data_IF_144952384368
#
_entry.id   IF_144952384368
#
_cell.length_a   1.000
_cell.length_b   1.000
_cell.length_c   1.000
_cell.angle_alpha   90.00
_cell.angle_beta   90.00
_cell.angle_gamma   90.00
#
_symmetry.space_group_name_H-M   'P 1'
#
loop_
_entity.id
_entity.type
_entity.pdbx_description
1 polymer ?
#
# COMPACT_ATOMS: atom_id res chain seq x y z
N UNK A 1 -42.82 -0.52 9.16
CA UNK A 1 -41.20 -0.87 9.78
C UNK A 1 -40.68 -1.56 8.66
N UNK A 2 -39.95 -0.61 8.21
CA UNK A 2 -38.19 -1.18 7.58
C UNK A 2 -37.90 -1.85 7.89
N UNK A 3 -37.80 -3.24 7.90
CA UNK A 3 -36.32 -4.05 8.64
C UNK A 3 -35.21 -3.51 7.70
N UNK A 4 -34.09 -3.22 8.29
CA UNK A 4 -32.47 -3.08 7.57
C UNK A 4 -32.42 -4.42 6.96
N UNK A 5 -32.19 -4.80 5.84
CA UNK A 5 -31.61 -5.43 5.30
C UNK A 5 -30.33 -5.60 5.58
N UNK A 6 -29.38 -6.80 6.22
CA UNK A 6 -28.50 -6.70 6.00
C UNK A 6 -27.47 -7.47 4.65
N UNK A 7 -27.03 -6.37 4.34
CA UNK A 7 -26.52 -6.85 3.28
C UNK A 7 -24.60 -7.67 3.61
N UNK A 8 -25.35 -9.04 3.13
CA UNK A 8 -24.32 -9.92 3.57
C UNK A 8 -23.69 -10.08 1.83
N UNK A 9 -22.79 -8.91 1.82
CA UNK A 9 -21.48 -9.40 1.11
C UNK A 9 -20.74 -10.25 1.09
N UNK A 10 -21.00 -11.21 0.49
CA UNK A 10 -19.63 -12.57 0.52
C UNK A 10 -19.34 -11.73 -1.23
N UNK A 11 -18.05 -11.45 -1.35
CA UNK A 11 -17.44 -11.44 -2.97
C UNK A 11 -17.54 -12.82 -3.73
N UNK A 12 -17.47 -12.82 -4.56
CA UNK A 12 -17.11 -14.21 -5.24
C UNK A 12 -15.41 -14.09 -5.26
N UNK A 13 -14.98 -15.41 -5.17
CA UNK A 13 -13.72 -15.63 -4.98
C UNK A 13 -13.05 -15.68 -6.41
N UNK A 14 -13.33 -14.71 -7.54
CA UNK A 14 -12.49 -15.09 -8.26
C UNK A 14 -12.75 -13.27 -8.56
N UNK A 15 -12.72 -12.57 -8.02
CA UNK A 15 -13.31 -10.98 -8.39
C UNK A 15 -11.51 -10.50 -7.96
N UNK A 16 -11.13 -11.34 -6.55
CA UNK A 16 -10.01 -10.42 -5.88
C UNK A 16 -8.39 -11.49 -5.82
N UNK A 17 -8.03 -10.49 -5.87
CA UNK A 17 -6.21 -11.02 -6.56
C UNK A 17 -5.62 -12.11 -5.28
N UNK A 18 -4.99 -13.17 -5.82
CA UNK A 18 -4.47 -14.26 -5.53
C UNK A 18 -3.11 -13.49 -4.68
N UNK A 19 -2.29 -12.36 -4.96
CA UNK A 19 -1.47 -11.79 -3.90
C UNK A 19 -1.84 -11.11 -2.36
N UNK A 20 -2.79 -11.31 -2.20
CA UNK A 20 -3.47 -10.49 -0.63
C UNK A 20 -3.03 -10.83 0.40
N UNK A 21 -1.94 -12.11 0.68
CA UNK A 21 -1.65 -12.27 1.40
C UNK A 21 -0.10 -11.77 1.53
N UNK A 22 0.40 -11.22 0.46
CA UNK A 22 1.58 -10.68 -0.23
C UNK A 22 1.61 -8.94 0.39
N UNK A 23 0.33 -8.69 0.16
CA UNK A 23 -0.06 -7.41 -0.02
C UNK A 23 -0.27 -7.17 1.48
N UNK A 24 -0.57 -7.77 2.72
CA UNK A 24 -0.98 -7.90 4.10
C UNK A 24 0.23 -7.96 4.30
N UNK A 25 1.21 -8.62 3.75
CA UNK A 25 2.86 -8.96 4.42
C UNK A 25 3.81 -7.29 4.28
N UNK A 26 3.40 -6.65 3.01
CA UNK A 26 3.90 -5.66 2.70
C UNK A 26 3.47 -4.90 3.34
N UNK A 27 1.79 -4.47 3.99
CA UNK A 27 1.59 -3.56 4.63
C UNK A 27 1.65 -3.26 6.14
N UNK A 28 2.04 -4.23 6.52
CA UNK A 28 2.80 -4.75 7.75
C UNK A 28 4.34 -4.68 8.12
N UNK A 29 5.00 -5.25 7.19
CA UNK A 29 6.30 -4.42 7.06
C UNK A 29 6.54 -2.82 7.03
N UNK A 30 5.56 -2.45 6.11
CA UNK A 30 5.64 -0.93 5.87
C UNK A 30 5.74 0.29 7.02
N UNK A 31 4.07 -0.58 7.88
CA UNK A 31 3.61 -0.12 9.25
C UNK A 31 4.72 -0.40 10.15
N UNK A 32 5.41 -1.47 10.14
CA UNK A 32 6.47 -1.42 11.20
C UNK A 32 5.60 -2.11 12.20
N UNK A 33 4.41 -2.74 12.41
CA UNK A 33 3.49 -3.07 13.51
C UNK A 33 3.86 -4.64 13.48
N UNK A 34 4.29 -5.32 14.60
CA UNK A 34 4.30 -7.01 14.85
C UNK A 34 2.69 -7.13 14.26
N UNK A 35 2.50 -8.69 13.70
CA UNK A 35 0.97 -9.22 13.80
C UNK A 35 0.02 -9.06 14.53
N UNK A 36 0.56 -8.80 16.31
CA UNK A 36 -0.72 -8.79 17.23
C UNK A 36 -0.76 -7.15 17.44
N UNK A 37 -0.02 -6.56 16.93
CA UNK A 37 -0.08 -4.74 16.85
C UNK A 37 -1.12 -4.45 15.83
N UNK A 38 -0.72 -5.06 14.41
CA UNK A 38 -1.77 -4.62 13.91
C UNK A 38 -2.98 -5.44 13.64
N UNK A 39 -3.68 -6.79 14.30
CA UNK A 39 -4.82 -6.89 14.74
C UNK A 39 -5.44 -6.65 15.70
N UNK A 40 -4.58 -5.89 16.52
CA UNK A 40 -5.21 -4.84 17.91
C UNK A 40 -5.91 -3.62 16.89
N UNK A 41 -4.97 -3.03 15.93
CA UNK A 41 -5.14 -1.63 15.44
C UNK A 41 -6.40 -2.12 14.36
N UNK A 42 -6.53 -3.23 13.75
CA UNK A 42 -8.00 -3.58 13.00
C UNK A 42 -9.02 -4.14 13.87
N UNK A 43 -8.71 -3.73 15.09
CA UNK A 43 -10.05 -4.49 15.92
C UNK A 43 -10.30 -5.89 15.88
N UNK A 44 -9.23 -6.67 15.37
CA UNK A 44 -9.42 -7.84 14.88
C UNK A 44 -8.56 -9.44 15.52
N UNK A 45 -9.07 -10.19 15.80
CA UNK A 45 -8.43 -11.50 16.21
C UNK A 45 -7.26 -11.96 15.40
N UNK A 46 -5.84 -11.96 16.14
CA UNK A 46 -4.75 -12.11 15.38
C UNK A 46 -4.70 -13.49 14.12
N UNK A 47 -5.55 -14.28 14.77
CA UNK A 47 -5.90 -15.37 14.13
C UNK A 47 -6.87 -15.72 12.96
N UNK A 48 -7.61 -14.22 13.00
CA UNK A 48 -8.10 -13.76 11.44
C UNK A 48 -7.27 -13.58 10.35
N UNK A 49 -5.82 -12.55 10.86
CA UNK A 49 -4.88 -12.07 9.95
C UNK A 49 -4.30 -13.54 9.55
N UNK A 50 -3.93 -14.51 10.03
CA UNK A 50 -3.34 -15.66 10.02
C UNK A 50 -4.36 -16.27 8.89
N UNK A 51 -5.28 -16.30 8.71
CA UNK A 51 -6.14 -17.17 7.82
C UNK A 51 -6.02 -16.24 6.41
N UNK A 52 -6.38 -15.10 6.63
CA UNK A 52 -5.94 -14.19 5.64
C UNK A 52 -4.89 -14.01 4.81
N UNK A 53 -3.63 -14.41 5.58
CA UNK A 53 -2.32 -14.74 5.03
C UNK A 53 -2.43 -16.46 4.26
N UNK A 54 -2.88 -16.79 5.07
CA UNK A 54 -3.43 -18.18 4.44
C UNK A 54 -3.99 -18.56 3.28
N UNK A 55 -4.99 -17.38 2.23
CA UNK A 55 -5.66 -16.91 1.37
C UNK A 55 -7.40 -17.16 1.67
N UNK A 56 -7.91 -17.10 3.19
CA UNK A 56 -8.83 -16.91 3.68
C UNK A 56 -9.57 -15.49 3.56
N UNK A 57 -10.59 -15.30 2.71
CA UNK A 57 -11.12 -13.80 2.53
C UNK A 57 -11.58 -13.28 3.90
N UNK A 58 -11.11 -11.65 4.13
CA UNK A 58 -11.73 -11.03 5.43
C UNK A 58 -12.97 -10.65 4.99
N UNK A 59 -14.21 -10.54 5.50
CA UNK A 59 -15.53 -10.00 5.22
C UNK A 59 -15.47 -8.37 4.78
N UNK A 60 -16.31 -7.58 4.40
CA UNK A 60 -16.63 -6.39 3.65
C UNK A 60 -16.58 -6.00 4.92
N UNK A 61 -16.63 -5.40 6.41
CA UNK A 61 -16.53 -4.68 7.65
C UNK A 61 -15.06 -4.89 7.79
N UNK A 62 -14.30 -5.99 7.84
CA UNK A 62 -12.88 -6.51 8.22
C UNK A 62 -11.87 -5.65 6.94
N UNK A 63 -12.59 -5.98 5.65
CA UNK A 63 -11.69 -5.77 4.75
C UNK A 63 -11.58 -3.80 4.64
N UNK A 64 -12.72 -3.08 4.58
CA UNK A 64 -13.46 -1.62 5.26
C UNK A 64 -12.46 -1.34 6.29
N UNK A 65 -12.33 -1.92 7.30
CA UNK A 65 -11.38 -1.66 8.65
C UNK A 65 -9.20 -1.51 8.24
N UNK A 66 -9.06 -2.49 7.32
CA UNK A 66 -8.32 -2.41 6.84
C UNK A 66 -7.96 -1.42 5.54
N UNK A 67 -8.56 -1.07 4.79
CA UNK A 67 -8.87 0.28 4.04
C UNK A 67 -8.57 1.22 5.02
N UNK A 68 -8.97 1.46 5.78
CA UNK A 68 -9.21 2.85 6.69
C UNK A 68 -7.77 2.81 7.21
N UNK A 69 -7.56 1.86 7.91
CA UNK A 69 -6.15 1.91 9.01
C UNK A 69 -4.64 1.43 7.84
N UNK A 70 -4.71 1.20 6.73
CA UNK A 70 -3.76 1.66 5.81
C UNK A 70 -3.86 3.31 4.92
N UNK A 71 -5.30 4.26 4.88
CA UNK A 71 -5.12 5.09 4.78
C UNK A 71 -4.99 6.31 5.66
N UNK A 72 -4.61 6.01 6.77
CA UNK A 72 -4.37 6.44 8.38
C UNK A 72 -2.99 6.41 8.27
N UNK A 73 -2.14 5.03 7.86
CA UNK A 73 -0.79 4.84 7.75
C UNK A 73 -0.20 5.62 5.95
N UNK A 74 -1.06 5.85 5.39
CA UNK A 74 -0.75 6.28 4.00
C UNK A 74 0.30 5.39 3.38
N UNK A 75 -0.42 4.17 3.16
CA UNK A 75 0.23 3.08 2.78
C UNK A 75 -0.92 2.31 1.89
N UNK A 76 -2.08 2.98 1.36
CA UNK A 76 -3.50 2.64 0.96
C UNK A 76 -2.53 1.87 -0.61
N UNK A 77 -1.52 1.97 -1.03
CA UNK A 77 -1.04 1.49 -2.68
C UNK A 77 -0.32 -0.41 -2.05
N UNK A 78 -0.35 -0.53 -0.66
CA UNK A 78 -0.09 -2.05 -0.41
C UNK A 78 -1.49 -2.49 -0.22
N UNK A 79 -2.16 -2.21 -0.53
CA UNK A 79 -3.75 -3.08 -0.63
C UNK A 79 -4.64 -3.02 -1.66
N UNK A 80 -4.41 -1.75 -2.21
CA UNK A 80 -5.04 -1.66 -3.92
C UNK A 80 -4.26 -2.23 -4.81
N UNK A 81 -2.69 -1.71 -4.92
CA UNK A 81 -2.18 -2.00 -6.18
C UNK A 81 -1.60 -3.44 -6.53
N UNK A 82 -1.62 -3.92 -7.14
CA UNK A 82 -0.84 -5.29 -7.64
C UNK A 82 0.40 -4.46 -7.60
N UNK A 83 1.52 -6.01 -7.44
CA UNK A 83 2.93 -6.15 -7.17
C UNK A 83 3.22 -6.39 -8.94
N UNK A 84 2.52 -5.78 -9.50
CA UNK A 84 2.81 -5.33 -11.28
C UNK A 84 4.37 -4.73 -11.67
N UNK A 85 4.71 -4.41 -10.85
CA UNK A 85 6.70 -3.68 -11.52
C UNK A 85 7.51 -4.53 -10.94
N UNK A 86 7.59 -6.03 -11.28
CA UNK A 86 8.72 -6.80 -11.39
C UNK A 86 10.11 -6.12 -12.18
N UNK A 87 10.35 -4.89 -11.91
CA UNK A 87 10.97 -3.83 -13.08
C UNK A 87 11.70 -2.68 -12.62
N UNK A 88 10.81 -1.90 -11.25
CA UNK A 88 11.44 -0.90 -11.05
C UNK A 88 12.16 -0.87 -9.72
N UNK A 89 13.44 -1.13 -9.85
CA UNK A 89 14.61 -0.53 -8.72
C UNK A 89 14.83 0.98 -8.74
N UNK A 90 13.36 1.70 -7.81
CA UNK A 90 13.50 2.59 -6.82
C UNK A 90 14.41 2.22 -5.81
N UNK A 91 16.19 2.70 -5.83
CA UNK A 91 16.60 3.05 -5.46
C UNK A 91 16.47 4.30 -4.71
N UNK A 92 16.02 4.22 -3.29
CA UNK A 92 15.69 6.15 -2.85
C UNK A 92 16.55 5.45 -1.47
N UNK A 93 17.12 4.97 -1.43
CA UNK A 93 17.22 3.85 0.35
C UNK A 93 18.87 3.38 0.16
N UNK A 94 19.53 3.25 -0.86
CA UNK A 94 21.09 3.00 -1.34
C UNK A 94 21.87 4.68 -1.66
N UNK A 95 22.10 5.56 -1.05
CA UNK A 95 23.12 5.20 0.38
C UNK A 95 23.58 6.81 1.73
N UNK A 96 23.76 5.99 2.65
CA UNK A 96 24.82 7.11 3.48
C UNK A 96 25.88 6.08 4.06
N UNK A 97 26.73 5.92 2.97
CA UNK A 97 27.75 5.33 2.87
C UNK A 97 28.36 4.17 2.36
N UNK A 98 28.66 4.45 0.80
CA UNK A 98 29.83 3.67 0.45
C UNK A 98 30.66 4.55 -1.06
N UNK A 99 31.39 4.05 -1.68
CA UNK A 99 32.72 4.48 -2.10
C UNK A 99 32.62 4.69 -4.26
N UNK A 100 33.02 5.57 -4.20
CA UNK A 100 33.63 6.44 -5.73
C UNK A 100 33.34 5.64 -6.82
N UNK A 101 32.42 4.58 -7.04
CA UNK A 101 33.15 3.91 -8.29
C UNK A 101 31.64 3.22 -9.36
N UNK A 102 30.63 4.17 -8.97
CA UNK A 102 29.66 4.26 -10.06
C UNK A 102 29.34 5.26 -10.90
N UNK A 103 30.40 5.47 -11.76
CA UNK A 103 30.25 6.64 -13.42
C UNK A 103 29.31 6.17 -14.12
N UNK A 104 28.08 6.24 -14.20
CA UNK A 104 27.37 6.38 -15.46
C UNK A 104 27.73 7.91 -16.45
N UNK A 105 27.91 7.76 -17.16
CA UNK A 105 28.42 8.50 -18.40
C UNK A 105 27.04 9.22 -19.01
N UNK A 106 26.54 10.30 -18.46
CA UNK A 106 25.19 10.41 -19.04
C UNK A 106 25.77 11.09 -20.40
N UNK A 107 25.04 11.13 -21.76
CA UNK A 107 25.30 11.77 -23.18
C UNK A 107 23.92 13.18 -23.27
N UNK A 108 24.53 13.95 -23.15
CA UNK A 108 24.00 14.91 -24.41
C UNK A 108 22.52 15.38 -24.14
N UNK A 109 21.77 16.20 -23.93
CA UNK A 109 21.89 17.72 -24.09
C UNK A 109 20.35 18.13 -25.09
N UNK A 110 19.47 18.53 -24.20
CA UNK A 110 18.15 19.37 -24.53
C UNK A 110 17.90 20.54 -24.00
N UNK A 111 19.04 21.59 -24.24
CA UNK A 111 18.07 22.67 -23.76
C UNK A 111 16.70 23.06 -24.23
N UNK A 112 15.90 23.91 -23.65
CA UNK A 112 15.25 24.71 -23.81
C UNK A 112 14.13 25.47 -22.78
N UNK A 113 14.65 27.01 -22.40
CA UNK A 113 13.81 28.01 -22.35
C UNK A 113 12.88 28.34 -20.75
N UNK A 114 13.52 28.90 -19.82
CA UNK A 114 13.14 29.75 -18.62
C UNK A 114 11.89 30.54 -19.08
N UNK A 115 10.50 30.03 -18.80
CA UNK A 115 10.03 31.13 -18.29
C UNK A 115 9.25 31.37 -16.83
N UNK A 116 9.13 32.36 -16.49
CA UNK A 116 8.73 32.24 -14.68
C UNK A 116 7.32 32.41 -14.48
N UNK A 117 7.04 32.21 -13.68
CA UNK A 117 5.77 32.64 -13.03
C UNK A 117 5.78 32.74 -11.47
N UNK A 118 5.32 33.84 -11.34
CA UNK A 118 4.77 34.68 -9.92
C UNK A 118 3.90 33.75 -9.33
N UNK A 119 3.26 33.46 -8.26
CA UNK A 119 2.51 32.66 -7.49
C UNK A 119 1.97 34.15 -6.65
N UNK A 120 0.50 35.37 -7.04
CA UNK A 120 0.12 36.20 -5.79
C UNK A 120 -0.95 34.96 -4.57
N UNK A 121 -0.01 35.64 -3.41
CA UNK A 121 -1.16 35.34 -2.48
C UNK A 121 -2.49 36.09 -2.70
N UNK A 122 -3.71 35.49 -2.33
CA UNK A 122 -5.01 35.84 -1.76
C UNK A 122 -5.10 35.79 -0.20
N UNK A 123 -5.39 36.91 1.06
CA UNK A 123 -5.83 37.41 1.59
C UNK A 123 -7.33 36.31 2.14
#
# INVERSE_FOLDING_TARGET
MSGRQRVHYAPRSDEFPDDFPQRLDRLRDRSGLSWRAMARALGVNVRALYRWRSGVWPDAAHFLALLEFAAQQGLLYCVLESAERPGECGCQRCDRSLPASCRVTDGESGEVAEAGRQWPMAS
#
